data_IF_755592144069
#
_entry.id   IF_755592144069
#
_cell.length_a   1.000
_cell.length_b   1.000
_cell.length_c   1.000
_cell.angle_alpha   90.00
_cell.angle_beta   90.00
_cell.angle_gamma   90.00
#
_symmetry.space_group_name_H-M   'P 1'
#
loop_
_entity.id
_entity.type
_entity.pdbx_description
1 polymer ?
#
# COMPACT_ATOMS: atom_id res chain seq x y z
N UNK A 1 5.82 -12.30 12.80
CA UNK A 1 5.93 -12.34 11.61
C UNK A 1 4.53 -12.05 11.06
N UNK A 2 3.44 -12.87 11.91
CA UNK A 2 2.27 -13.10 11.48
C UNK A 2 1.44 -11.14 11.55
N UNK A 3 2.05 -10.21 12.12
CA UNK A 3 1.59 -9.21 12.62
C UNK A 3 1.91 -8.24 11.07
N UNK A 4 2.57 -8.47 11.16
CA UNK A 4 3.69 -7.45 9.88
C UNK A 4 2.63 -8.17 8.44
N UNK A 5 2.59 -9.28 8.33
CA UNK A 5 1.76 -9.32 7.17
C UNK A 5 0.59 -9.02 7.16
N UNK A 6 -0.34 -9.17 8.00
CA UNK A 6 -1.90 -8.78 8.01
C UNK A 6 -1.55 -7.03 8.01
N UNK A 7 -0.61 -6.20 8.56
CA UNK A 7 -0.70 -4.80 8.47
C UNK A 7 -0.40 -4.39 7.33
N UNK A 8 0.90 -4.75 6.49
CA UNK A 8 1.10 -4.72 5.18
C UNK A 8 -0.25 -4.67 4.47
N UNK A 9 -0.30 -6.28 4.56
CA UNK A 9 -1.66 -6.41 3.43
C UNK A 9 -2.51 -5.61 3.18
N UNK A 10 -2.98 -4.97 4.26
CA UNK A 10 -4.07 -3.93 4.67
C UNK A 10 -3.78 -2.94 4.32
N UNK A 11 -2.70 -2.30 4.75
CA UNK A 11 -1.89 -1.12 4.35
C UNK A 11 -1.52 -1.09 2.66
N UNK A 12 -1.32 -2.45 2.12
CA UNK A 12 -1.25 -2.08 0.11
C UNK A 12 -2.49 -2.32 -0.37
N UNK A 13 -3.10 -2.91 0.18
CA UNK A 13 -4.82 -2.36 -0.42
C UNK A 13 -5.52 -0.94 -0.23
N UNK A 14 -4.97 -0.33 0.88
CA UNK A 14 -5.86 0.70 1.07
C UNK A 14 -5.32 1.94 0.17
N UNK A 15 -3.95 1.71 0.11
CA UNK A 15 -3.06 2.53 -1.15
C UNK A 15 -3.59 2.60 -2.56
N UNK A 16 -3.91 0.94 -3.03
CA UNK A 16 -4.73 1.10 -4.44
C UNK A 16 -5.61 1.72 -4.29
N UNK A 17 -6.44 1.65 -3.12
CA UNK A 17 -7.82 1.98 -3.12
C UNK A 17 -7.61 3.91 -2.94
N UNK A 18 -6.31 4.54 -2.43
CA UNK A 18 -6.58 5.82 -2.64
C UNK A 18 -6.10 6.11 -3.67
N UNK A 19 -5.06 5.58 -4.65
CA UNK A 19 -4.39 5.80 -5.94
C UNK A 19 -5.89 6.04 -6.94
N UNK A 20 -6.10 4.51 -6.78
CA UNK A 20 -7.62 4.69 -7.83
C UNK A 20 -8.62 5.64 -7.43
N UNK A 21 -8.76 6.31 -6.22
CA UNK A 21 -9.91 7.49 -6.03
C UNK A 21 -9.17 8.89 -6.45
N UNK A 22 -7.42 8.75 -6.50
CA UNK A 22 -6.81 9.87 -6.89
C UNK A 22 -7.25 10.00 -8.24
N UNK A 23 -7.11 8.81 -9.20
CA UNK A 23 -7.22 9.07 -10.72
C UNK A 23 -9.15 9.27 -11.06
N UNK A 24 -9.51 8.83 -10.32
CA UNK A 24 -11.17 9.07 -10.56
C UNK A 24 -11.36 10.72 -9.81
N UNK A 25 -11.02 10.59 -9.12
CA UNK A 25 -11.46 12.21 -8.48
C UNK A 25 -10.25 13.50 -9.24
N UNK A 26 -8.63 13.38 -9.53
CA UNK A 26 -7.92 14.22 -9.36
C UNK A 26 -7.68 14.96 -8.04
N UNK A 27 -7.76 14.41 -7.22
CA UNK A 27 -7.37 15.00 -5.97
C UNK A 27 -6.49 13.90 -5.52
N UNK A 28 -5.39 14.43 -4.64
CA UNK A 28 -4.24 13.88 -4.19
C UNK A 28 -4.69 13.69 -2.88
N UNK A 29 -4.68 12.27 -2.80
CA UNK A 29 -5.16 11.38 -1.60
C UNK A 29 -4.34 11.91 -0.08
N UNK A 30 -4.97 11.30 0.66
CA UNK A 30 -3.88 11.32 2.03
C UNK A 30 -3.35 9.62 2.54
N UNK A 31 -1.78 10.09 2.82
CA UNK A 31 -1.38 8.47 2.78
C UNK A 31 -2.63 7.56 4.11
N UNK A 32 -2.57 6.65 3.40
CA UNK A 32 -3.71 5.67 4.36
C UNK A 32 -2.96 5.30 6.08
N UNK A 33 -3.58 5.16 6.61
CA UNK A 33 -3.28 4.91 8.67
C UNK A 33 -2.81 3.38 8.66
N UNK A 34 -2.14 3.33 9.15
CA UNK A 34 -1.33 1.46 9.58
C UNK A 34 -2.42 1.16 10.13
N UNK A 35 -3.07 -0.05 10.04
CA UNK A 35 -3.65 -0.74 10.96
C UNK A 35 -2.29 -1.28 12.00
N UNK A 36 -2.02 -0.68 13.24
CA UNK A 36 -1.08 -0.76 14.13
C UNK A 36 -1.92 -1.81 15.19
N UNK A 37 -1.16 -3.16 15.73
CA UNK A 37 -1.80 -3.88 16.80
C UNK A 37 -1.23 -3.32 18.42
N UNK A 38 -2.15 -3.69 19.13
CA UNK A 38 -1.65 -3.27 20.24
C UNK A 38 -0.40 -3.97 21.48
N UNK A 39 0.05 -5.27 20.65
CA UNK A 39 1.30 -5.54 21.35
C UNK A 39 2.48 -5.14 19.67
N UNK A 40 2.81 -4.83 19.00
CA UNK A 40 3.60 -5.03 17.88
C UNK A 40 4.87 -5.80 18.14
N UNK A 41 5.10 -6.35 17.62
CA UNK A 41 6.64 -7.15 17.44
C UNK A 41 7.82 -6.40 17.09
N UNK A 42 9.14 -6.41 17.30
CA UNK A 42 9.98 -5.69 17.60
C UNK A 42 10.78 -5.52 15.89
N UNK A 43 10.66 -4.20 15.57
CA UNK A 43 10.86 -3.76 14.25
C UNK A 43 9.65 -3.50 13.05
N UNK A 44 8.48 -3.96 13.76
CA UNK A 44 7.47 -3.37 13.09
C UNK A 44 7.04 -1.91 12.96
N UNK A 45 6.86 -1.03 13.69
CA UNK A 45 7.55 0.01 13.84
C UNK A 45 7.94 1.19 12.41
N UNK A 46 9.32 0.52 12.59
CA UNK A 46 10.13 0.87 12.04
C UNK A 46 10.13 0.55 10.21
N UNK A 47 9.90 -1.01 10.28
CA UNK A 47 8.87 -1.51 8.79
C UNK A 47 7.79 0.09 8.17
N UNK A 48 6.80 -0.15 8.99
CA UNK A 48 6.01 0.37 8.83
C UNK A 48 6.07 2.06 8.45
N UNK A 49 6.93 2.49 9.53
CA UNK A 49 6.99 4.21 9.12
C UNK A 49 8.17 4.60 8.11
N UNK A 50 8.78 3.30 7.55
CA UNK A 50 9.46 3.06 6.14
C UNK A 50 8.38 3.47 5.30
N UNK A 51 7.79 2.46 5.02
CA UNK A 51 6.53 2.10 4.24
C UNK A 51 6.04 3.23 4.05
N UNK A 52 4.75 3.86 4.86
CA UNK A 52 4.41 5.34 5.07
C UNK A 52 5.41 6.70 4.45
N UNK A 53 6.39 6.62 4.72
CA UNK A 53 7.62 7.73 4.29
C UNK A 53 7.22 7.42 3.11
N UNK A 54 7.49 6.46 2.34
CA UNK A 54 8.32 6.08 0.88
C UNK A 54 6.74 6.34 -0.42
N UNK A 55 5.30 6.07 0.73
CA UNK A 55 4.04 6.30 -0.10
C UNK A 55 3.67 8.30 0.29
N UNK A 56 3.66 8.69 1.57
CA UNK A 56 4.43 10.07 1.53
C UNK A 56 5.35 10.73 0.21
N UNK A 57 5.97 10.16 0.18
CA UNK A 57 6.81 10.99 -0.77
C UNK A 57 6.45 10.76 -2.46
N UNK A 58 5.71 9.61 -2.79
CA UNK A 58 4.41 9.32 -4.09
C UNK A 58 3.66 9.95 -3.86
N UNK A 59 3.18 10.47 -2.94
CA UNK A 59 1.67 11.54 -2.95
C UNK A 59 2.36 12.61 -3.33
N UNK A 60 3.34 13.07 -2.63
CA UNK A 60 3.74 14.67 -2.25
C UNK A 60 4.43 15.05 -3.73
N UNK A 61 4.58 13.76 -4.48
CA UNK A 61 5.05 14.01 -5.96
C UNK A 61 4.29 14.38 -7.12
N UNK A 62 3.01 14.28 -6.78
CA UNK A 62 1.96 15.13 -7.16
C UNK A 62 1.29 14.00 -8.69
N UNK A 63 2.12 12.68 -8.84
CA UNK A 63 1.61 12.02 -9.78
C UNK A 63 1.17 10.63 -9.05
N UNK A 64 0.23 10.36 -9.68
CA UNK A 64 -0.86 9.10 -9.11
C UNK A 64 0.16 7.87 -10.17
N UNK A 65 0.68 7.83 -10.59
CA UNK A 65 2.00 7.19 -11.11
C UNK A 65 3.29 6.32 -10.21
N UNK A 66 3.52 7.59 -9.22
CA UNK A 66 4.21 7.31 -8.14
C UNK A 66 3.88 6.31 -7.31
N UNK A 67 2.39 6.51 -6.85
CA UNK A 67 2.05 5.14 -5.99
C UNK A 67 2.29 3.80 -6.90
N UNK A 68 1.89 3.60 -8.28
CA UNK A 68 1.66 2.80 -9.09
C UNK A 68 3.11 2.14 -8.83
N UNK A 69 4.01 2.98 -9.62
CA UNK A 69 5.44 2.34 -9.28
C UNK A 69 6.49 1.88 -8.01
N UNK A 70 5.42 2.60 -6.84
CA UNK A 70 6.06 2.07 -5.46
C UNK A 70 5.46 0.24 -5.23
N UNK A 71 4.18 0.77 -5.46
CA UNK A 71 2.78 -0.48 -5.40
C UNK A 71 3.98 -1.65 -6.38
N UNK A 72 4.30 -1.60 -7.74
CA UNK A 72 4.84 -2.85 -8.39
C UNK A 72 6.67 -2.95 -8.07
N UNK A 73 6.78 -1.95 -6.98
CA UNK A 73 8.10 -2.16 -7.28
C UNK A 73 8.65 -3.19 -6.36
N UNK A 74 9.73 -3.59 -6.21
CA UNK A 74 10.54 -4.54 -5.29
C UNK A 74 10.22 -3.88 -3.69
N UNK A 75 10.28 -4.77 -3.39
CA UNK A 75 9.53 -4.71 -1.39
C UNK A 75 8.75 -3.89 -1.03
N UNK A 76 7.62 -3.38 -2.39
CA UNK A 76 6.86 -3.32 -2.50
C UNK A 76 5.37 -4.24 -2.62
N UNK A 77 4.13 -3.92 -3.24
CA UNK A 77 3.53 -4.72 -2.70
C UNK A 77 2.47 -5.59 -3.81
N UNK A 78 3.16 -5.85 -4.94
CA UNK A 78 2.94 -6.58 -6.46
C UNK A 78 1.98 -8.03 -5.54
N UNK A 79 2.93 -8.83 -5.05
CA UNK A 79 2.52 -10.07 -4.71
C UNK A 79 1.48 -10.09 -3.85
N UNK A 80 1.06 -9.01 -3.17
CA UNK A 80 -0.37 -9.10 -2.21
C UNK A 80 -1.80 -9.09 -3.15
N UNK A 81 -2.70 -9.93 -2.51
CA UNK A 81 -3.54 -10.52 -2.63
C UNK A 81 -4.90 -8.73 -2.69
N UNK A 82 -4.91 -8.28 -3.86
CA UNK A 82 -5.62 -7.16 -4.03
C UNK A 82 -7.15 -7.35 -3.18
N UNK A 83 -8.14 -8.19 -3.59
CA UNK A 83 -9.10 -8.56 -3.43
C UNK A 83 -9.07 -9.89 -2.11
N UNK A 84 -9.72 -9.87 -1.11
CA UNK A 84 -9.87 -10.92 -0.14
C UNK A 84 -10.79 -12.07 -1.08
N UNK A 85 -11.81 -11.20 -1.43
CA UNK A 85 -13.08 -12.07 -2.31
C UNK A 85 -12.77 -12.72 -3.13
N UNK A 86 -11.48 -12.10 -3.79
CA UNK A 86 -10.95 -12.89 -5.41
C UNK A 86 -9.48 -13.61 -5.04
N UNK A 87 -9.17 -14.13 -4.30
CA UNK A 87 -7.46 -14.53 -3.31
C UNK A 87 -6.57 -15.01 -4.54
N UNK A 88 -7.28 -15.12 -5.90
CA UNK A 88 -6.29 -15.60 -7.08
C UNK A 88 -5.99 -14.27 -8.19
N UNK A 89 -6.52 -13.32 -7.50
CA UNK A 89 -5.72 -11.65 -7.86
C UNK A 89 -5.01 -10.82 -6.99
N UNK A 90 -3.83 -10.54 -7.43
CA UNK A 90 -3.05 -10.40 -6.97
C UNK A 90 -3.14 -8.73 -7.17
N UNK A 91 -2.31 -7.72 -6.44
CA UNK A 91 -2.19 -6.07 -6.98
C UNK A 91 -1.17 -6.06 -8.32
N UNK A 92 -0.11 -6.53 -8.58
CA UNK A 92 0.39 -7.15 -10.24
C UNK A 92 -0.92 -7.32 -11.10
N UNK A 93 -1.49 -8.21 -11.10
CA UNK A 93 -2.96 -8.27 -11.65
C UNK A 93 -3.46 -7.08 -11.93
N UNK A 94 -3.95 -6.44 -11.14
CA UNK A 94 -4.71 -5.15 -11.23
C UNK A 94 -4.17 -4.18 -11.63
N UNK A 95 -2.94 -3.54 -11.44
CA UNK A 95 -2.21 -2.80 -12.26
C UNK A 95 -1.21 -2.66 -13.23
N UNK A 96 -0.99 -3.90 -13.85
CA UNK A 96 -0.65 -4.03 -15.00
C UNK A 96 -1.17 -4.69 -16.28
N UNK A 97 -2.66 -4.88 -15.89
CA UNK A 97 -3.24 -4.42 -16.88
C UNK A 97 -3.75 -3.71 -17.58
#
# INVERSE_FOLDING_TARGET
MTQLNVSSTVFCRDVVTARDAWLLSGTRPQTPAVARPDHPEDGFDEFMDGWVSMVDDAVDSGDPDGLRDWLLGDGGCRDVVADPQDPQRTIVDVLAG
#
